data_IF_832394969546
#
_entry.id   IF_832394969546
#
_cell.length_a   1.000
_cell.length_b   1.000
_cell.length_c   1.000
_cell.angle_alpha   90.00
_cell.angle_beta   90.00
_cell.angle_gamma   90.00
#
_symmetry.space_group_name_H-M   'P 1'
#
loop_
_entity.id
_entity.type
_entity.pdbx_description
1 polymer ?
#
# COMPACT_ATOMS: atom_id res chain seq x y z
N UNK A 1 -7.97 -1.60 -17.39
CA UNK A 1 -8.39 -1.57 -19.21
C UNK A 1 -9.23 -2.81 -18.89
N UNK A 2 -9.78 -3.11 -19.79
CA UNK A 2 -11.07 -4.46 -20.18
C UNK A 2 -9.80 -5.99 -20.63
N UNK A 3 -9.53 -7.02 -20.01
CA UNK A 3 -8.87 -7.82 -20.26
C UNK A 3 -9.59 -8.95 -20.37
N UNK A 4 -10.00 -9.39 -22.06
CA UNK A 4 -10.35 -10.42 -22.27
C UNK A 4 -9.42 -12.15 -23.22
N UNK A 5 -8.36 -11.76 -23.43
CA UNK A 5 -7.31 -13.12 -24.01
C UNK A 5 -6.01 -12.63 -23.03
N UNK A 6 -5.57 -13.45 -22.86
CA UNK A 6 -4.00 -13.99 -22.01
C UNK A 6 -3.15 -12.65 -22.99
N UNK A 7 -2.97 -12.46 -24.28
CA UNK A 7 -2.52 -11.42 -24.74
C UNK A 7 -2.86 -9.64 -24.53
N UNK A 8 -4.08 -10.00 -24.16
CA UNK A 8 -4.20 -8.71 -23.54
C UNK A 8 -3.91 -7.72 -22.38
N UNK A 9 -3.17 -8.76 -21.73
CA UNK A 9 -2.53 -8.46 -20.02
C UNK A 9 -1.23 -7.87 -20.69
N UNK A 10 -1.35 -6.18 -20.19
CA UNK A 10 -0.25 -5.31 -20.56
C UNK A 10 0.86 -5.94 -19.39
N UNK A 11 1.84 -5.50 -19.66
CA UNK A 11 3.12 -5.62 -19.00
C UNK A 11 3.03 -4.78 -18.00
N UNK A 12 3.48 -5.18 -16.08
CA UNK A 12 3.74 -4.07 -15.56
C UNK A 12 4.58 -2.98 -15.97
N UNK A 13 4.21 -1.72 -15.89
CA UNK A 13 4.55 -0.20 -16.80
C UNK A 13 6.16 -0.48 -15.57
N UNK A 14 7.80 -0.76 -16.49
CA UNK A 14 8.77 -1.24 -15.88
C UNK A 14 9.13 0.69 -15.22
N UNK A 15 9.08 1.01 -15.29
CA UNK A 15 9.83 2.99 -15.15
C UNK A 15 9.63 2.80 -13.34
N UNK A 16 10.82 2.23 -12.61
CA UNK A 16 10.80 2.39 -11.13
C UNK A 16 11.19 4.23 -10.94
N UNK A 17 10.27 4.87 -10.98
CA UNK A 17 9.87 6.49 -10.02
C UNK A 17 9.84 6.32 -8.81
N UNK A 18 9.94 7.23 -8.26
CA UNK A 18 9.94 7.07 -6.56
C UNK A 18 8.37 7.03 -6.39
N UNK A 19 7.85 6.40 -5.27
CA UNK A 19 6.83 6.62 -4.55
C UNK A 19 6.05 7.86 -4.08
N UNK A 20 4.98 8.56 -4.71
CA UNK A 20 4.51 9.28 -4.34
C UNK A 20 2.94 8.77 -2.86
N UNK A 21 2.73 9.90 -2.20
CA UNK A 21 2.08 9.64 -1.28
C UNK A 21 0.31 10.52 -1.70
N UNK A 22 1.21 11.73 -2.14
CA UNK A 22 0.35 12.79 -2.18
C UNK A 22 -1.03 12.62 -3.17
N UNK A 23 -0.67 11.86 -4.24
CA UNK A 23 -2.36 11.22 -5.08
C UNK A 23 -3.19 10.80 -4.24
N UNK A 24 -2.99 9.74 -3.38
CA UNK A 24 -4.08 9.55 -2.42
C UNK A 24 -5.14 10.31 -1.58
N UNK A 25 -4.18 11.32 -1.18
CA UNK A 25 -4.55 12.28 -0.16
C UNK A 25 -5.80 13.34 -1.75
N UNK A 26 -4.70 13.33 -2.10
CA UNK A 26 -5.96 14.83 -3.08
C UNK A 26 -6.88 13.76 -3.94
N UNK A 27 -7.18 12.57 -4.26
CA UNK A 27 -8.19 11.51 -4.26
C UNK A 27 -9.39 11.55 -3.29
N UNK A 28 -9.08 11.61 -2.24
CA UNK A 28 -9.93 11.40 -1.16
C UNK A 28 -10.19 12.95 -0.63
N UNK A 29 -9.82 13.45 -0.85
CA UNK A 29 -10.04 15.11 -0.83
C UNK A 29 -11.37 15.70 -1.48
N UNK A 30 -11.07 15.28 -3.28
CA UNK A 30 -11.70 15.37 -3.75
C UNK A 30 -13.08 15.14 -4.51
N UNK A 31 -13.49 14.01 -3.49
CA UNK A 31 -14.32 13.31 -3.23
C UNK A 31 -15.44 13.67 -2.27
N UNK A 32 -16.09 14.47 -2.81
CA UNK A 32 -17.17 15.06 -2.02
C UNK A 32 -18.82 14.01 -1.56
N UNK A 33 -18.56 12.96 -2.28
CA UNK A 33 -19.73 12.19 -2.32
C UNK A 33 -19.56 11.33 -0.98
N UNK A 34 -18.29 10.90 -1.05
CA UNK A 34 -17.95 9.94 0.04
C UNK A 34 -16.87 10.69 1.16
N UNK A 35 -17.77 10.38 2.39
CA UNK A 35 -16.93 10.93 3.45
C UNK A 35 -16.16 9.18 4.33
N UNK A 36 -14.71 9.76 4.25
CA UNK A 36 -14.04 8.84 4.99
C UNK A 36 -13.43 9.23 6.07
N UNK A 37 -13.23 8.21 7.28
CA UNK A 37 -13.04 8.38 8.68
C UNK A 37 -11.26 8.23 8.59
N UNK A 38 -10.79 7.20 7.95
CA UNK A 38 -9.30 6.90 8.39
C UNK A 38 -8.98 6.67 7.09
N UNK A 39 -7.46 6.74 6.65
CA UNK A 39 -6.47 6.70 5.73
C UNK A 39 -5.37 5.27 6.09
N UNK A 40 -4.93 4.41 6.09
CA UNK A 40 -4.23 3.12 6.37
C UNK A 40 -3.28 3.20 4.86
N UNK A 41 -2.10 3.60 5.18
CA UNK A 41 -0.87 2.94 4.36
C UNK A 41 -0.23 1.66 4.95
N UNK A 42 -0.09 0.87 4.02
CA UNK A 42 0.67 -0.30 3.98
C UNK A 42 1.86 -0.07 2.84
N UNK A 43 2.90 0.52 3.86
CA UNK A 43 4.42 0.61 3.02
C UNK A 43 5.68 0.16 3.52
N UNK A 44 6.63 -0.09 2.98
CA UNK A 44 8.18 0.13 3.52
C UNK A 44 8.64 1.14 3.70
N UNK A 45 8.12 2.50 4.01
CA UNK A 45 8.61 3.93 4.21
C UNK A 45 8.95 4.39 3.33
N UNK A 46 9.43 4.38 2.30
CA UNK A 46 10.21 4.60 1.22
C UNK A 46 9.04 5.62 0.13
N UNK A 47 9.29 6.75 0.17
CA UNK A 47 8.59 7.61 -0.92
C UNK A 47 8.75 8.97 -1.37
N UNK A 48 7.94 10.06 -0.97
CA UNK A 48 8.71 11.39 -0.87
C UNK A 48 8.44 11.99 0.39
N UNK A 49 9.36 13.02 0.60
CA UNK A 49 9.95 13.44 1.56
C UNK A 49 8.80 14.55 2.19
N UNK A 50 8.27 14.92 1.84
CA UNK A 50 7.34 16.17 2.17
C UNK A 50 5.83 16.38 1.34
N UNK A 51 4.40 15.76 1.83
CA UNK A 51 3.43 15.71 1.03
C UNK A 51 2.88 17.04 0.64
N UNK A 52 2.45 17.03 -0.66
CA UNK A 52 2.00 17.87 -1.59
C UNK A 52 0.56 18.54 -0.98
N UNK A 53 -0.25 17.37 -0.62
CA UNK A 53 -1.79 17.39 0.05
C UNK A 53 -1.86 16.97 1.27
N UNK A 54 -2.67 17.98 1.74
CA UNK A 54 -2.68 17.46 3.41
C UNK A 54 -4.23 16.80 3.74
N UNK A 55 -4.55 16.45 4.28
CA UNK A 55 -5.58 15.18 4.19
C UNK A 55 -6.62 16.65 5.16
N UNK A 56 -8.07 15.99 4.90
CA UNK A 56 -8.94 16.63 5.29
C UNK A 56 -10.56 15.79 5.71
N UNK A 57 -10.65 15.83 7.37
CA UNK A 57 -11.41 15.34 7.73
C UNK A 57 -11.40 13.48 8.28
N UNK A 58 -10.18 13.33 8.13
CA UNK A 58 -9.98 11.77 8.13
C UNK A 58 -8.27 11.68 8.83
N UNK A 59 -8.08 10.44 9.66
CA UNK A 59 -7.10 10.45 10.37
C UNK A 59 -6.12 9.26 9.49
N UNK A 60 -5.14 9.52 9.84
CA UNK A 60 -4.10 8.93 9.12
C UNK A 60 -2.83 8.13 10.01
N UNK A 61 -3.17 6.58 8.77
CA UNK A 61 -2.30 5.58 9.69
C UNK A 61 -0.87 5.28 8.64
N UNK A 62 0.22 5.01 9.05
CA UNK A 62 1.47 4.87 8.94
C UNK A 62 1.75 3.76 9.09
N UNK A 63 1.43 1.88 8.37
CA UNK A 63 2.23 1.03 9.03
C UNK A 63 3.00 0.66 7.72
N UNK A 64 4.57 0.62 8.74
CA UNK A 64 5.24 0.32 8.09
C UNK A 64 6.01 -1.21 8.38
N UNK A 65 6.26 -1.82 7.16
CA UNK A 65 6.39 -3.47 6.97
C UNK A 65 7.63 -3.43 8.41
N UNK A 66 7.57 -4.86 8.98
CA UNK A 66 9.00 -5.45 9.49
C UNK A 66 10.48 -5.21 8.81
N UNK A 67 10.54 -4.86 7.44
CA UNK A 67 11.46 -5.20 6.58
C UNK A 67 11.95 -3.65 6.19
N UNK A 68 11.18 -2.83 6.65
CA UNK A 68 11.19 -1.48 6.45
C UNK A 68 11.91 -0.39 7.71
N UNK A 69 12.13 0.98 7.13
CA UNK A 69 13.05 1.55 8.19
C UNK A 69 11.72 2.67 8.68
N UNK A 70 12.19 3.53 8.40
CA UNK A 70 10.99 4.58 8.95
C UNK A 70 10.84 5.60 7.54
N UNK A 71 9.25 6.22 7.94
CA UNK A 71 8.47 6.77 7.21
C UNK A 71 9.71 8.25 6.62
N UNK A 72 9.90 8.00 4.95
CA UNK A 72 10.45 9.30 4.53
C UNK A 72 9.79 10.67 4.81
N UNK A 73 8.97 10.51 5.01
CA UNK A 73 8.35 11.94 4.99
C UNK A 73 8.37 12.53 6.42
N UNK A 74 8.99 13.89 6.39
CA UNK A 74 9.58 14.87 7.62
C UNK A 74 8.89 14.91 8.53
N UNK A 75 6.94 15.07 7.95
CA UNK A 75 6.41 15.75 8.54
C UNK A 75 4.75 14.50 8.70
N UNK A 76 4.79 13.56 8.80
CA UNK A 76 3.96 12.79 8.45
C UNK A 76 2.80 12.96 9.34
N UNK A 77 1.49 13.58 8.26
CA UNK A 77 0.16 13.40 9.43
C UNK A 77 -0.35 12.30 9.99
N UNK A 78 -0.45 12.11 11.13
CA UNK A 78 -1.26 11.09 11.78
C UNK A 78 -0.29 10.20 12.62
N UNK A 79 -0.74 9.15 12.73
CA UNK A 79 0.36 7.74 13.68
C UNK A 79 0.93 6.87 12.60
N UNK A 80 2.42 6.80 13.17
CA UNK A 80 3.10 6.03 12.62
C UNK A 80 3.26 4.86 13.54
N UNK A 81 2.91 3.39 12.77
CA UNK A 81 3.32 2.40 13.12
C UNK A 81 4.41 1.46 12.78
N UNK A 82 5.46 0.96 13.06
CA UNK A 82 5.77 -0.22 12.66
C UNK A 82 5.69 -1.53 12.80
N UNK A 83 5.61 -2.62 12.22
CA UNK A 83 5.19 -3.64 12.67
C UNK A 83 6.78 -4.56 12.82
N UNK A 84 6.61 -5.39 14.25
CA UNK A 84 7.59 -6.29 14.53
C UNK A 84 8.00 -6.94 13.61
N UNK A 85 9.27 -7.35 13.45
CA UNK A 85 9.72 -8.57 12.56
C UNK A 85 9.41 -9.89 13.15
N UNK A 86 8.67 -10.73 12.44
CA UNK A 86 8.03 -12.10 13.01
C UNK A 86 9.26 -12.83 12.72
N UNK A 87 10.21 -13.60 13.52
CA UNK A 87 10.93 -14.52 13.23
C UNK A 87 10.24 -15.53 12.57
N UNK A 88 10.95 -16.03 11.15
CA UNK A 88 10.56 -16.36 10.43
C UNK A 88 11.23 -17.57 10.85
N UNK A 89 10.41 -18.68 11.27
CA UNK A 89 10.44 -20.13 12.13
C UNK A 89 10.67 -20.91 10.89
N UNK A 90 9.98 -20.45 9.76
CA UNK A 90 10.25 -21.63 8.58
C UNK A 90 11.46 -21.67 7.58
N UNK A 91 12.73 -21.67 7.94
CA UNK A 91 13.77 -21.97 6.77
C UNK A 91 13.40 -23.27 6.32
N UNK A 92 12.41 -24.37 6.67
CA UNK A 92 11.95 -25.41 5.40
C UNK A 92 11.07 -25.37 4.96
N UNK A 93 10.14 -25.03 4.59
CA UNK A 93 9.19 -24.80 4.14
C UNK A 93 9.38 -23.95 2.35
N UNK A 94 10.52 -23.52 2.09
CA UNK A 94 10.58 -23.21 0.64
C UNK A 94 9.48 -23.42 -0.43
N UNK A 95 8.19 -25.06 -0.20
CA UNK A 95 7.03 -24.85 -0.67
C UNK A 95 6.07 -24.20 -0.75
N UNK A 96 5.58 -23.27 0.37
CA UNK A 96 4.53 -22.48 0.53
C UNK A 96 4.95 -20.87 -0.23
N UNK A 97 6.23 -20.61 -0.64
CA UNK A 97 6.73 -19.16 -1.11
C UNK A 97 5.78 -19.25 -2.25
N UNK A 98 5.41 -20.19 -3.26
CA UNK A 98 4.77 -20.08 -4.73
C UNK A 98 3.43 -19.78 -4.45
N UNK A 99 2.76 -19.03 -3.17
CA UNK A 99 1.10 -18.71 -3.13
C UNK A 99 1.44 -17.71 -2.33
N UNK A 100 2.74 -17.06 -2.36
CA UNK A 100 3.51 -15.66 -2.12
C UNK A 100 3.27 -14.97 -3.72
N UNK A 101 1.67 -14.61 -4.01
CA UNK A 101 1.95 -13.82 -5.07
C UNK A 101 2.40 -12.11 -5.50
N UNK A 102 3.38 -12.09 -6.07
CA UNK A 102 4.30 -11.38 -6.69
C UNK A 102 3.47 -10.19 -7.13
N UNK A 103 2.34 -10.32 -7.62
CA UNK A 103 0.89 -9.73 -8.21
C UNK A 103 0.35 -8.83 -7.20
N UNK A 104 0.44 -7.91 -6.69
CA UNK A 104 -0.18 -6.89 -5.62
C UNK A 104 -1.41 -7.08 -5.40
N UNK A 105 -1.73 -7.83 -4.15
CA UNK A 105 -3.35 -7.64 -3.60
C UNK A 105 -4.56 -6.98 -4.38
N UNK A 106 -5.19 -7.76 -5.64
CA UNK A 106 -6.45 -7.54 -6.63
C UNK A 106 -7.36 -7.97 -5.44
N UNK A 107 -8.40 -7.00 -5.37
CA UNK A 107 -9.94 -6.99 -4.73
C UNK A 107 -10.68 -8.55 -5.36
N UNK A 108 -10.08 -9.37 -6.63
CA UNK A 108 -11.03 -10.54 -6.77
C UNK A 108 -10.78 -11.80 -6.07
N UNK A 109 -10.32 -11.62 -4.89
CA UNK A 109 -9.93 -12.98 -3.96
C UNK A 109 -10.15 -12.69 -2.61
N UNK A 110 -11.85 -12.27 -2.16
CA UNK A 110 -12.31 -11.77 -1.13
C UNK A 110 -13.28 -13.37 -0.65
N UNK A 111 -12.70 -13.78 0.61
CA UNK A 111 -13.18 -15.04 1.16
C UNK A 111 -14.79 -14.78 0.75
N UNK A 112 -16.04 -16.00 0.70
CA UNK A 112 -17.34 -15.37 0.74
C UNK A 112 -17.75 -14.99 2.06
N UNK A 113 -18.16 -13.85 2.45
CA UNK A 113 -18.54 -13.96 4.13
C UNK A 113 -19.61 -15.27 4.15
N UNK A 114 -19.53 -15.69 5.12
CA UNK A 114 -20.32 -16.78 5.98
C UNK A 114 -21.70 -16.12 6.76
#
# INVERSE_FOLDING_TARGET
>A
YKVKKLKDVQDRISTGGGTEFSPVFEYLNNNKLKKYNMLIYFTDGKGETELKVKPKGYKVLWVISGKGDKISLKNPYGAVKKLSKVEEKNKGNVLDLKDVMYDGYSMNNQQPIL
#
